data_IF_365593693812
#
_entry.id   IF_365593693812
#
_cell.length_a   1.000
_cell.length_b   1.000
_cell.length_c   1.000
_cell.angle_alpha   90.00
_cell.angle_beta   90.00
_cell.angle_gamma   90.00
#
_symmetry.space_group_name_H-M   'P 1'
#
loop_
_entity.id
_entity.type
_entity.pdbx_description
1 polymer ?
#
# COMPACT_ATOMS: atom_id res chain seq x y z
N UNK A 1 -7.66 33.05 -10.54
CA UNK A 1 -6.35 32.18 -10.92
C UNK A 1 -6.93 30.87 -9.84
N UNK A 2 -7.24 30.00 -10.69
CA UNK A 2 -7.55 28.25 -10.63
C UNK A 2 -6.27 27.85 -9.79
N UNK A 3 -6.25 27.85 -8.52
CA UNK A 3 -5.42 26.70 -7.70
C UNK A 3 -5.72 25.54 -7.96
N UNK A 4 -4.66 24.64 -8.42
CA UNK A 4 -4.74 22.96 -9.17
C UNK A 4 -5.14 22.18 -7.88
N UNK A 5 -6.03 21.27 -7.68
CA UNK A 5 -5.93 20.42 -6.67
C UNK A 5 -4.72 19.64 -6.33
N UNK A 6 -4.29 19.28 -5.37
CA UNK A 6 -3.37 18.57 -4.96
C UNK A 6 -3.80 17.27 -5.05
N UNK A 7 -2.56 16.56 -5.16
CA UNK A 7 -2.95 14.86 -5.81
C UNK A 7 -2.99 13.81 -4.41
N UNK A 8 -3.63 13.14 -3.79
CA UNK A 8 -3.66 12.30 -2.56
C UNK A 8 -2.20 11.51 -2.78
N UNK A 9 -1.59 11.32 -2.03
CA UNK A 9 -0.74 10.63 -2.17
C UNK A 9 -0.83 9.20 -1.44
N UNK A 10 -2.49 8.84 -1.04
CA UNK A 10 -2.63 7.19 -1.46
C UNK A 10 -3.36 6.94 -2.67
N UNK A 11 -3.95 8.24 -3.32
CA UNK A 11 -4.75 7.94 -4.48
C UNK A 11 -3.63 8.56 -5.64
N UNK A 12 -2.71 8.41 -6.62
CA UNK A 12 -2.05 9.57 -7.46
C UNK A 12 -3.12 9.91 -8.37
N UNK A 13 -4.48 9.65 -8.70
CA UNK A 13 -5.37 10.32 -9.80
C UNK A 13 -6.49 10.95 -8.85
N UNK A 14 -6.40 11.44 -7.57
CA UNK A 14 -7.77 11.46 -6.78
C UNK A 14 -7.62 12.61 -6.11
N UNK A 15 -8.50 13.94 -6.50
CA UNK A 15 -8.44 15.19 -6.21
C UNK A 15 -8.65 15.28 -4.50
N UNK A 16 -7.41 15.81 -4.06
CA UNK A 16 -8.06 16.15 -2.83
C UNK A 16 -8.08 17.99 -2.80
N UNK A 17 -8.90 18.76 -1.70
CA UNK A 17 -8.87 19.81 -1.49
C UNK A 17 -8.15 20.41 0.01
N UNK A 18 -7.33 21.51 -0.66
CA UNK A 18 -5.95 22.46 -0.03
C UNK A 18 -6.33 22.37 1.24
N UNK A 19 -7.13 21.79 1.70
CA UNK A 19 -7.84 22.11 3.43
C UNK A 19 -8.60 20.92 3.90
N UNK A 20 -8.53 19.81 3.30
CA UNK A 20 -8.29 18.46 4.13
C UNK A 20 -7.10 18.36 4.82
N UNK A 21 -8.18 17.75 6.08
CA UNK A 21 -7.48 16.65 7.22
C UNK A 21 -7.71 15.53 6.69
N UNK A 22 -6.40 14.81 5.83
CA UNK A 22 -6.57 13.04 5.19
C UNK A 22 -6.90 12.56 6.42
N UNK A 23 -8.22 11.86 6.85
CA UNK A 23 -8.54 11.09 7.85
C UNK A 23 -8.69 9.61 7.24
N UNK A 24 -8.08 9.03 6.41
CA UNK A 24 -8.70 7.71 5.78
C UNK A 24 -7.73 6.44 6.52
N UNK A 25 -8.75 5.50 6.76
CA UNK A 25 -8.17 4.43 7.44
C UNK A 25 -8.02 3.25 6.41
N UNK A 26 -6.69 2.97 5.79
CA UNK A 26 -6.57 1.51 5.15
C UNK A 26 -6.52 0.44 6.25
N UNK A 27 -6.94 -0.50 5.20
CA UNK A 27 -6.65 -1.94 5.89
C UNK A 27 -6.56 -2.91 4.84
N UNK A 28 -5.65 -3.99 5.01
CA UNK A 28 -5.11 -5.03 3.79
C UNK A 28 -5.59 -6.30 4.78
N UNK A 29 -7.12 -6.83 3.74
CA UNK A 29 -6.75 -8.24 3.77
C UNK A 29 -6.13 -9.04 2.80
N UNK A 30 -5.71 -10.51 3.41
CA UNK A 30 -5.06 -11.36 1.59
C UNK A 30 -6.75 -12.08 1.33
N UNK A 31 -6.44 -11.46 0.03
CA UNK A 31 -7.54 -12.20 -1.14
C UNK A 31 -6.73 -13.71 -1.32
N UNK A 32 -7.89 -14.79 -1.92
CA UNK A 32 -7.06 -16.33 -2.33
C UNK A 32 -7.29 -17.23 -0.90
N UNK A 33 -8.28 -18.75 -0.92
CA UNK A 33 -8.08 -19.15 -0.17
C UNK A 33 -6.63 -20.31 -0.36
N UNK A 34 -5.97 -20.54 0.51
CA UNK A 34 -5.07 -21.50 0.95
C UNK A 34 -5.74 -22.88 0.38
N UNK A 35 -5.11 -23.82 -0.68
CA UNK A 35 -5.81 -24.78 -0.73
C UNK A 35 -4.57 -26.05 0.32
N UNK A 36 -5.42 -26.71 0.81
CA UNK A 36 -4.53 -27.75 2.12
C UNK A 36 -4.34 -29.10 1.17
N UNK A 37 -3.26 -29.24 0.71
CA UNK A 37 -2.93 -30.69 -0.17
C UNK A 37 -2.27 -31.36 0.88
N UNK A 38 -2.16 -32.78 0.29
CA UNK A 38 -1.28 -33.77 1.33
C UNK A 38 -0.19 -34.15 0.53
N UNK A 39 1.01 -33.87 1.30
CA UNK A 39 2.27 -34.66 0.83
C UNK A 39 2.11 -35.99 0.40
N UNK A 40 3.01 -37.06 -0.67
CA UNK A 40 3.16 -38.13 -0.39
C UNK A 40 3.26 -39.30 0.99
N UNK A 41 3.98 -38.58 1.95
CA UNK A 41 4.04 -38.94 3.43
C UNK A 41 3.22 -38.82 4.52
N UNK A 42 1.95 -37.82 3.73
CA UNK A 42 0.67 -37.89 4.66
C UNK A 42 0.62 -36.78 5.41
N UNK A 43 1.50 -35.94 5.60
CA UNK A 43 1.49 -34.45 6.21
C UNK A 43 0.99 -33.87 4.97
N UNK A 44 -0.01 -32.48 5.71
CA UNK A 44 -0.93 -31.76 5.15
C UNK A 44 -0.08 -30.21 5.10
N UNK A 45 0.12 -30.05 3.72
CA UNK A 45 0.73 -28.67 3.38
C UNK A 45 -0.34 -28.07 2.76
N UNK A 46 -0.34 -26.45 3.61
CA UNK A 46 -1.29 -25.43 2.41
C UNK A 46 -0.37 -24.99 1.65
N UNK A 47 -1.04 -25.02 0.30
CA UNK A 47 -0.58 -24.43 -0.97
C UNK A 47 -1.28 -22.81 -0.98
N UNK A 48 -0.10 -22.09 -1.60
CA UNK A 48 -0.66 -20.99 -1.59
C UNK A 48 -1.25 -20.40 -3.17
N UNK A 49 -2.04 -19.67 -3.52
CA UNK A 49 -2.47 -19.74 -4.53
C UNK A 49 -1.72 -19.43 -5.78
N UNK A 50 -1.93 -19.87 -7.50
CA UNK A 50 -0.72 -20.00 -8.07
C UNK A 50 0.36 -18.63 -8.26
N UNK A 51 -1.08 -17.88 -8.69
CA UNK A 51 -1.30 -16.42 -8.91
C UNK A 51 -0.29 -15.43 -8.11
N UNK A 52 -0.10 -15.65 -6.91
CA UNK A 52 0.74 -15.21 -5.59
C UNK A 52 -0.46 -14.78 -4.81
N UNK A 53 0.45 -13.95 -3.75
CA UNK A 53 -0.78 -13.18 -2.49
C UNK A 53 -1.10 -12.26 -3.05
N UNK A 54 -2.42 -12.01 -3.31
CA UNK A 54 -3.21 -10.51 -3.68
C UNK A 54 -3.76 -10.17 -2.22
N UNK A 55 -3.92 -9.05 -2.62
CA UNK A 55 -4.87 -8.14 -1.18
C UNK A 55 -5.95 -7.64 -1.74
N UNK A 56 -7.12 -7.97 -0.83
CA UNK A 56 -7.87 -6.72 -0.96
C UNK A 56 -7.74 -5.55 0.41
N UNK A 57 -8.41 -4.45 -0.14
CA UNK A 57 -7.65 -3.23 0.50
C UNK A 57 -9.42 -2.17 0.78
N UNK A 58 -9.39 -1.96 1.80
CA UNK A 58 -10.75 -1.10 2.15
C UNK A 58 -10.20 0.17 2.57
N UNK A 59 -10.28 1.31 2.32
CA UNK A 59 -10.40 2.32 2.91
C UNK A 59 -11.73 2.82 3.33
N UNK A 60 -11.58 3.60 4.06
CA UNK A 60 -13.10 4.47 4.76
C UNK A 60 -12.46 5.83 5.41
N UNK A 61 -13.67 6.02 5.94
CA UNK A 61 -13.50 7.97 6.72
C UNK A 61 -14.75 7.94 7.49
N UNK A 62 -14.67 7.68 8.50
CA UNK A 62 -15.53 8.24 9.48
C UNK A 62 -16.05 9.43 10.28
N UNK A 63 -15.26 10.48 9.36
CA UNK A 63 -14.88 11.62 10.18
C UNK A 63 -15.61 13.35 10.05
N UNK A 64 -16.41 13.57 11.00
CA UNK A 64 -17.11 14.83 11.30
C UNK A 64 -16.00 15.89 10.99
N UNK A 65 -16.26 16.88 9.92
CA UNK A 65 -15.41 18.24 9.68
C UNK A 65 -13.83 17.53 9.04
N UNK A 66 -13.95 16.22 8.83
CA UNK A 66 -12.81 16.00 7.60
C UNK A 66 -13.16 16.28 6.29
N UNK A 67 -12.58 17.23 5.57
CA UNK A 67 -12.82 17.38 4.08
C UNK A 67 -12.06 16.10 3.59
N UNK A 68 -12.41 14.89 2.70
CA UNK A 68 -12.57 13.75 2.68
C UNK A 68 -12.07 13.97 1.00
N UNK A 69 -11.22 13.27 0.34
CA UNK A 69 -11.18 12.81 -0.99
C UNK A 69 -12.05 12.78 -2.09
N UNK A 70 -12.91 13.23 -2.54
CA UNK A 70 -14.13 12.69 -3.00
C UNK A 70 -14.46 11.82 -4.07
N UNK A 71 -15.08 10.40 -3.74
CA UNK A 71 -14.87 9.51 -4.84
C UNK A 71 -15.73 9.07 -5.87
N UNK A 72 -16.64 10.66 -6.71
CA UNK A 72 -17.71 11.47 -7.12
C UNK A 72 -17.46 10.25 -8.73
N UNK A 73 -15.77 10.40 -9.06
CA UNK A 73 -15.16 10.13 -10.11
C UNK A 73 -14.52 8.76 -10.72
N UNK A 74 -14.97 7.65 -9.06
CA UNK A 74 -14.87 6.64 -9.08
C UNK A 74 -15.52 5.56 -9.35
N UNK A 75 -15.68 4.70 -10.66
CA UNK A 75 -16.76 3.59 -10.80
C UNK A 75 -16.22 2.44 -10.53
N UNK A 76 -17.06 1.56 -10.60
CA UNK A 76 -16.60 -0.19 -10.05
C UNK A 76 -16.43 -0.55 -11.22
N UNK A 77 -15.09 -1.29 -11.54
CA UNK A 77 -14.22 -1.79 -12.06
C UNK A 77 -13.43 -0.85 -12.66
N UNK A 78 -13.39 0.33 -12.48
CA UNK A 78 -12.05 1.15 -12.79
C UNK A 78 -10.88 0.81 -12.02
N UNK A 79 -9.53 1.05 -12.90
CA UNK A 79 -8.18 0.50 -12.67
C UNK A 79 -7.34 1.52 -12.19
N UNK A 80 -6.54 1.80 -10.64
CA UNK A 80 -5.70 2.52 -10.06
C UNK A 80 -5.01 2.03 -10.07
N UNK A 81 -4.06 2.58 -9.42
CA UNK A 81 -2.70 2.53 -8.68
C UNK A 81 -2.91 3.10 -7.35
N UNK A 82 -2.66 2.14 -6.10
CA UNK A 82 -2.47 2.97 -4.77
C UNK A 82 -1.59 2.57 -4.19
N UNK A 83 -0.88 4.01 -3.38
CA UNK A 83 0.16 4.11 -2.59
C UNK A 83 -0.22 3.75 -1.44
N UNK A 84 0.21 2.80 -1.02
CA UNK A 84 -0.33 2.20 0.56
C UNK A 84 0.36 2.85 1.42
N UNK A 85 -0.04 3.64 2.13
CA UNK A 85 0.54 4.53 3.53
C UNK A 85 1.04 3.56 4.49
N UNK A 86 1.17 1.99 4.44
CA UNK A 86 1.37 0.64 5.53
C UNK A 86 2.80 0.75 4.94
N UNK A 87 4.22 0.56 5.52
CA UNK A 87 5.64 0.41 5.30
C UNK A 87 5.55 -1.01 5.06
N UNK A 88 6.65 -1.76 4.15
CA UNK A 88 7.16 -3.11 4.21
C UNK A 88 8.22 -2.85 4.35
N UNK A 89 9.03 -4.17 5.24
CA UNK A 89 10.50 -4.07 5.35
C UNK A 89 10.92 -5.49 4.39
N UNK A 90 11.98 -5.83 4.07
CA UNK A 90 13.11 -6.52 3.53
C UNK A 90 14.57 -6.39 4.46
N UNK A 91 14.99 -7.62 4.35
CA UNK A 91 16.03 -7.59 4.77
C UNK A 91 17.50 -7.66 4.21
N UNK A 92 18.42 -7.41 3.77
CA UNK A 92 19.68 -7.62 2.48
C UNK A 92 20.76 -8.65 3.83
N UNK A 93 21.22 -9.76 3.89
CA UNK A 93 21.93 -10.60 4.93
C UNK A 93 23.74 -9.47 5.09
N UNK A 94 23.96 -9.78 5.59
CA UNK A 94 25.80 -9.85 5.17
C UNK A 94 26.19 -10.38 4.38
N UNK A 95 27.56 -9.34 3.50
CA UNK A 95 27.98 -10.03 2.26
C UNK A 95 27.10 -9.97 1.12
N UNK A 96 25.93 -9.60 1.03
CA UNK A 96 24.66 -9.56 0.02
C UNK A 96 25.05 -8.07 -0.19
N UNK A 97 24.45 -7.45 -1.68
CA UNK A 97 23.95 -5.74 -1.71
C UNK A 97 23.20 -5.78 -2.39
N UNK A 98 22.20 -6.82 -2.54
CA UNK A 98 20.37 -6.69 -3.21
C UNK A 98 19.56 -7.47 -2.16
N UNK A 99 18.60 -6.81 -2.51
CA UNK A 99 16.98 -7.65 -1.89
C UNK A 99 16.17 -7.54 -3.33
N UNK A 100 15.33 -8.23 -3.54
CA UNK A 100 14.26 -7.86 -4.57
C UNK A 100 12.97 -7.93 -3.28
N UNK A 101 12.43 -6.70 -3.84
CA UNK A 101 10.87 -6.34 -2.99
C UNK A 101 9.39 -7.04 -3.07
N UNK A 102 8.67 -7.36 -2.33
CA UNK A 102 7.68 -8.33 -2.66
C UNK A 102 6.33 -7.10 -3.67
N UNK A 103 6.48 -6.11 -3.57
CA UNK A 103 5.74 -5.14 -4.45
C UNK A 103 6.82 -3.96 -4.88
N UNK A 104 6.24 -3.27 -5.88
CA UNK A 104 7.01 -1.99 -6.22
C UNK A 104 6.77 -1.25 -5.04
N UNK A 105 7.89 -0.36 -5.25
CA UNK A 105 7.62 0.67 -4.12
C UNK A 105 7.28 2.09 -4.84
N UNK A 106 6.53 2.80 -4.11
CA UNK A 106 6.14 4.10 -4.02
C UNK A 106 7.56 4.79 -4.18
N UNK A 107 8.09 5.70 -5.47
CA UNK A 107 9.05 6.72 -5.65
C UNK A 107 9.21 7.56 -4.35
N UNK A 108 10.43 7.35 -4.31
CA UNK A 108 10.99 8.24 -3.36
C UNK A 108 10.52 7.68 -1.83
N UNK A 109 9.93 6.29 -1.77
CA UNK A 109 9.44 6.31 -0.48
C UNK A 109 10.79 5.07 0.40
N UNK A 110 11.67 4.69 -0.72
CA UNK A 110 12.81 3.51 0.22
C UNK A 110 13.26 3.81 1.00
N UNK A 111 13.76 3.48 1.46
CA UNK A 111 14.99 3.87 2.60
C UNK A 111 15.60 2.59 3.30
N UNK A 112 17.00 2.61 3.60
CA UNK A 112 17.75 1.39 4.19
C UNK A 112 18.55 2.18 5.81
N UNK A 113 18.66 1.22 6.69
CA UNK A 113 18.97 1.10 8.08
C UNK A 113 19.93 0.18 8.33
N UNK A 114 20.71 -0.02 9.58
CA UNK A 114 21.45 -1.10 9.70
C UNK A 114 20.48 -1.48 10.36
N UNK A 115 20.67 -2.67 10.46
CA UNK A 115 19.44 -3.61 11.36
C UNK A 115 19.48 -3.62 12.65
N UNK A 116 20.35 -3.46 13.21
CA UNK A 116 20.91 -3.17 14.44
C UNK A 116 20.91 -2.54 14.85
N UNK A 117 21.29 -0.86 14.25
CA UNK A 117 20.80 0.57 14.76
C UNK A 117 19.73 1.05 13.68
N UNK A 118 18.39 1.26 13.33
CA UNK A 118 17.87 1.53 12.64
C UNK A 118 18.02 3.34 12.37
N UNK A 119 18.87 4.18 13.14
CA UNK A 119 19.10 5.26 13.07
C UNK A 119 20.40 5.64 12.36
N UNK A 120 21.15 4.70 12.06
CA UNK A 120 22.04 4.34 10.84
C UNK A 120 21.48 4.38 9.48
N UNK A 121 21.31 5.24 8.90
CA UNK A 121 21.31 5.50 7.49
C UNK A 121 22.19 4.39 6.47
N UNK A 122 21.42 3.82 6.00
CA UNK A 122 22.75 3.07 4.76
C UNK A 122 22.20 3.56 3.22
N UNK A 123 23.46 4.26 2.38
CA UNK A 123 22.71 4.96 0.99
C UNK A 123 21.82 3.20 -0.01
N UNK A 124 20.90 3.87 -0.44
CA UNK A 124 20.58 2.94 -0.95
C UNK A 124 19.81 3.21 -2.66
N UNK A 125 19.64 2.38 -3.73
CA UNK A 125 18.91 2.67 -4.86
C UNK A 125 18.19 1.76 -5.32
N UNK A 126 17.03 1.91 -6.00
CA UNK A 126 16.11 0.95 -6.47
C UNK A 126 16.20 1.21 -7.88
N UNK A 127 15.99 0.11 -8.17
CA UNK A 127 15.04 -0.19 -9.84
C UNK A 127 14.48 -1.43 -9.91
N UNK A 128 12.93 -0.97 -10.19
CA UNK A 128 11.78 -1.54 -10.04
C UNK A 128 11.95 -1.73 -8.58
N UNK A 129 11.87 -3.56 -8.80
CA UNK A 129 11.72 -4.05 -7.39
C UNK A 129 12.55 -4.63 -6.58
N UNK A 130 14.02 -4.21 -7.53
CA UNK A 130 15.54 -4.13 -6.92
C UNK A 130 16.29 -2.74 -5.83
N UNK A 131 16.14 -3.48 -4.85
CA UNK A 131 16.69 -2.27 -3.60
C UNK A 131 18.60 -3.04 -3.64
N UNK A 132 19.18 -2.19 -3.64
CA UNK A 132 20.65 -2.38 -4.11
C UNK A 132 21.20 -1.51 -2.97
N UNK A 133 22.12 -1.67 -2.29
CA UNK A 133 23.01 -1.40 -1.01
C UNK A 133 24.52 -1.42 -1.23
N UNK A 134 25.29 -0.78 -0.86
CA UNK A 134 26.83 -0.74 -1.03
C UNK A 134 27.15 -2.20 -0.38
N UNK A 135 28.68 -2.52 -0.21
CA UNK A 135 28.81 -3.85 0.17
C UNK A 135 28.80 -3.53 1.49
N UNK A 136 28.06 -4.08 2.58
CA UNK A 136 28.61 -4.72 3.81
C UNK A 136 28.51 -5.81 4.77
N UNK A 137 29.23 -5.91 5.68
CA UNK A 137 29.33 -6.92 6.69
C UNK A 137 27.92 -6.94 7.98
N UNK A 138 27.11 -6.31 7.60
CA UNK A 138 26.33 -5.90 8.67
C UNK A 138 24.98 -6.20 7.75
N UNK A 139 23.63 -6.57 8.70
CA UNK A 139 22.37 -6.80 8.27
C UNK A 139 21.67 -5.59 7.79
N UNK A 140 21.36 -5.40 6.80
CA UNK A 140 20.54 -4.07 6.20
C UNK A 140 18.89 -4.38 5.65
N UNK A 141 18.06 -3.23 6.93
CA UNK A 141 16.59 -3.45 6.94
C UNK A 141 16.32 -2.38 5.69
N UNK A 142 15.80 -2.54 4.51
CA UNK A 142 15.27 -1.73 3.90
C UNK A 142 13.27 -1.56 3.63
N UNK A 143 13.54 -0.46 4.02
CA UNK A 143 11.60 0.00 4.26
C UNK A 143 11.28 0.78 2.82
N UNK A 144 10.20 0.32 2.51
CA UNK A 144 9.17 1.15 1.45
C UNK A 144 7.76 1.12 1.43
N UNK A 145 7.44 2.13 1.18
CA UNK A 145 5.35 1.97 0.71
C UNK A 145 5.29 0.73 -0.69
N UNK A 146 4.88 0.43 -0.40
CA UNK A 146 4.46 -0.63 -1.76
C UNK A 146 3.30 -0.08 -2.44
N UNK A 147 3.32 0.18 -3.48
CA UNK A 147 2.55 0.74 -4.97
C UNK A 147 1.84 -0.59 -4.72
N UNK A 148 -0.09 -0.90 -5.28
CA UNK A 148 -0.52 -1.91 -5.49
C UNK A 148 -1.70 -1.28 -7.00
N UNK A 149 -1.54 -2.03 -8.03
CA UNK A 149 -2.35 -1.95 -9.22
C UNK A 149 -3.82 -2.88 -8.83
N UNK A 150 -4.58 -1.65 -8.37
CA UNK A 150 -5.91 -1.72 -7.82
C UNK A 150 -7.38 -2.36 -8.57
N UNK A 151 -8.26 -2.52 -8.80
CA UNK A 151 -9.84 -2.18 -8.70
C UNK A 151 -10.05 -1.78 -8.22
N UNK A 152 -11.36 -0.76 -8.40
CA UNK A 152 -12.41 -0.83 -7.81
C UNK A 152 -13.68 -1.59 -7.58
N UNK A 153 -13.79 -2.59 -6.14
CA UNK A 153 -15.00 -3.41 -5.78
C UNK A 153 -15.75 -2.80 -5.67
N UNK A 154 -16.57 -1.55 -5.24
CA UNK A 154 -17.15 -0.96 -4.42
C UNK A 154 -17.04 0.03 -3.43
N UNK A 155 -17.46 1.26 -3.90
CA UNK A 155 -17.92 2.62 -3.40
C UNK A 155 -19.23 2.56 -2.56
N UNK A 156 -18.95 2.70 -1.03
CA UNK A 156 -20.70 3.08 -0.38
C UNK A 156 -19.93 4.41 0.19
N UNK A 157 -21.10 5.48 0.05
CA UNK A 157 -21.09 6.95 0.45
C UNK A 157 -22.63 6.77 1.17
N UNK A 158 -22.22 7.53 2.67
CA UNK A 158 -23.34 7.44 3.66
C UNK A 158 -22.87 9.19 3.76
N UNK A 159 -24.45 9.78 3.30
CA UNK A 159 -24.66 11.26 3.08
C UNK A 159 -24.21 12.21 4.37
N UNK A 160 -23.57 13.48 3.74
CA UNK A 160 -23.20 14.43 4.66
C UNK A 160 -24.75 15.13 5.49
N UNK A 161 -24.57 15.22 6.78
CA UNK A 161 -25.69 15.67 7.64
C UNK A 161 -25.73 17.06 7.24
N UNK A 162 -27.10 17.37 6.60
CA UNK A 162 -27.11 19.36 6.62
C UNK A 162 -26.45 20.14 7.22
N UNK A 163 -25.81 19.50 8.54
CA UNK A 163 -25.74 20.10 9.64
C UNK A 163 -23.95 20.20 10.07
N UNK A 164 -23.30 19.33 9.07
CA UNK A 164 -22.54 19.51 9.40
C UNK A 164 -21.35 18.56 7.66
N UNK A 165 -20.18 19.66 7.33
CA UNK A 165 -19.66 19.27 6.14
C UNK A 165 -18.61 17.91 5.70
N UNK A 166 -18.79 16.91 6.37
CA UNK A 166 -18.50 15.64 6.90
C UNK A 166 -19.02 14.55 5.82
N UNK A 167 -18.56 14.06 5.15
CA UNK A 167 -18.94 12.71 3.87
C UNK A 167 -18.10 11.34 4.73
N UNK A 168 -19.07 10.63 5.14
CA UNK A 168 -18.39 9.08 5.55
C UNK A 168 -18.34 8.29 4.15
N UNK A 169 -17.60 7.74 3.94
CA UNK A 169 -17.49 6.52 2.76
C UNK A 169 -16.11 5.66 2.86
N UNK A 170 -16.72 4.46 2.30
CA UNK A 170 -16.07 3.44 2.15
C UNK A 170 -15.73 2.56 0.71
N UNK A 171 -14.70 2.82 0.52
CA UNK A 171 -13.82 1.99 -1.31
C UNK A 171 -13.57 0.82 -0.91
N UNK A 172 -13.52 -0.37 -1.54
CA UNK A 172 -13.23 -1.53 -1.40
C UNK A 172 -12.47 -1.68 -2.62
N UNK A 173 -11.23 -1.75 -3.03
CA UNK A 173 -10.30 -2.32 -3.88
C UNK A 173 -9.70 -4.11 -3.97
N UNK A 174 -8.78 -4.58 -4.66
CA UNK A 174 -8.76 -5.28 -4.93
C UNK A 174 -7.38 -5.31 -6.05
N UNK A 175 -6.75 -6.22 -5.79
CA UNK A 175 -5.56 -6.34 -6.05
C UNK A 175 -5.10 -6.68 -7.82
N UNK A 176 -4.73 -6.73 -8.63
CA UNK A 176 -5.11 -7.37 -9.92
C UNK A 176 -3.88 -8.49 -10.38
#
# INVERSE_FOLDING_TARGET
MQALPEISILFPGLRIPRRALVGARERHSRDGEYETARTWNGAAVSLAPSWGEKVNISISNDGERVWTPSTDNLVVGQQLTLWSSVWRTVTIPPGQYAATLARDPVPGTVHATDAMDPRIEVESAVNGRIATIPFRGGWTTVSYRPAYDCMVLGITEMGAETTAPGQSWTLELTER
#
